data_IF_316647339205
#
_entry.id   IF_316647339205
#
_cell.length_a   1.000
_cell.length_b   1.000
_cell.length_c   1.000
_cell.angle_alpha   90.00
_cell.angle_beta   90.00
_cell.angle_gamma   90.00
#
_symmetry.space_group_name_H-M   'P 1'
#
loop_
_entity.id
_entity.type
_entity.pdbx_description
1 polymer ?
#
# COMPACT_ATOMS: atom_id res chain seq x y z
N UNK A 1 33.27 -4.08 11.62
CA UNK A 1 32.52 -3.41 10.81
C UNK A 1 31.81 -2.28 11.45
N UNK A 2 32.24 -1.40 11.27
CA UNK A 2 31.92 0.32 11.86
C UNK A 2 30.17 -0.33 11.55
N UNK A 3 29.28 0.96 12.23
CA UNK A 3 27.41 0.60 12.38
C UNK A 3 27.49 1.70 10.55
N UNK A 4 28.51 2.59 9.89
CA UNK A 4 28.25 3.28 9.26
C UNK A 4 28.11 2.46 7.92
N UNK A 5 29.05 1.62 8.56
CA UNK A 5 29.73 0.66 6.74
C UNK A 5 28.62 -0.47 7.03
N UNK A 6 28.32 -1.22 7.84
CA UNK A 6 26.83 -2.14 7.87
C UNK A 6 25.54 -1.11 7.10
N UNK A 7 25.50 -0.43 7.96
CA UNK A 7 24.20 1.03 7.43
C UNK A 7 24.35 0.40 5.80
N UNK A 8 25.24 1.38 4.82
CA UNK A 8 25.60 1.57 3.90
C UNK A 8 25.45 0.31 2.70
N UNK A 9 26.20 -0.83 3.24
CA UNK A 9 26.46 -2.34 2.89
C UNK A 9 24.99 -2.70 2.75
N UNK A 10 23.86 -2.74 3.34
CA UNK A 10 23.05 -3.53 3.70
C UNK A 10 21.86 -3.09 3.71
N UNK A 11 21.67 -1.64 4.42
CA UNK A 11 20.17 -1.06 4.31
C UNK A 11 19.80 0.27 3.35
N UNK A 12 20.71 0.78 3.08
CA UNK A 12 20.82 1.88 1.82
C UNK A 12 21.29 1.13 0.49
N UNK A 13 22.20 0.37 -0.01
CA UNK A 13 22.65 0.25 -1.32
C UNK A 13 21.07 -0.06 -1.97
N UNK A 14 21.62 -0.29 -2.94
CA UNK A 14 20.82 -1.02 -4.12
C UNK A 14 20.73 -2.38 -3.83
N UNK A 15 19.76 -2.62 -3.91
CA UNK A 15 19.91 -4.45 -3.76
C UNK A 15 19.92 -5.13 -5.45
N UNK A 16 20.49 -6.53 -5.44
CA UNK A 16 20.45 -6.75 -7.19
C UNK A 16 19.04 -7.17 -6.77
N UNK A 17 17.79 -7.22 -8.01
CA UNK A 17 16.73 -7.65 -8.01
C UNK A 17 16.81 -9.05 -8.20
N UNK A 18 17.13 -9.79 -8.25
CA UNK A 18 17.66 -11.30 -7.72
C UNK A 18 17.05 -11.66 -6.41
N UNK A 19 17.77 -11.36 -5.48
CA UNK A 19 17.86 -11.71 -4.28
C UNK A 19 16.63 -10.93 -3.44
N UNK A 20 16.49 -9.83 -3.64
CA UNK A 20 15.27 -9.01 -3.48
C UNK A 20 13.46 -9.90 -3.51
N UNK A 21 13.68 -10.27 -4.74
CA UNK A 21 12.57 -11.05 -5.36
C UNK A 21 12.31 -12.49 -4.87
N UNK A 22 13.32 -13.07 -4.65
CA UNK A 22 13.20 -14.26 -3.75
C UNK A 22 12.89 -13.84 -2.40
N UNK A 23 13.36 -12.78 -1.47
CA UNK A 23 12.97 -12.75 -0.40
C UNK A 23 11.28 -11.66 -0.34
N UNK A 24 11.26 -11.30 -1.16
CA UNK A 24 9.65 -10.87 -1.50
C UNK A 24 8.93 -12.06 -1.64
N UNK A 25 8.96 -13.13 -2.22
CA UNK A 25 8.35 -14.61 -2.10
C UNK A 25 8.45 -15.22 -1.23
N UNK A 26 9.38 -15.50 -0.60
CA UNK A 26 9.56 -15.85 0.83
C UNK A 26 8.51 -15.26 2.20
N UNK A 27 8.69 -14.16 2.34
CA UNK A 27 7.98 -13.40 2.85
C UNK A 27 6.38 -13.17 2.57
N UNK A 28 6.04 -13.11 1.12
CA UNK A 28 5.03 -13.20 0.61
C UNK A 28 4.26 -14.97 0.47
N UNK A 29 5.17 -16.09 0.95
CA UNK A 29 4.52 -17.12 1.32
C UNK A 29 3.97 -17.28 2.75
N UNK A 30 4.68 -16.91 3.81
CA UNK A 30 5.10 -16.77 5.25
C UNK A 30 3.56 -15.89 5.58
N UNK A 31 3.91 -14.64 4.84
CA UNK A 31 2.30 -13.90 5.12
C UNK A 31 1.18 -14.49 4.96
N UNK A 32 0.96 -15.42 3.96
CA UNK A 32 -0.21 -15.98 3.02
C UNK A 32 -0.36 -17.58 4.38
N UNK A 33 0.60 -18.19 4.73
CA UNK A 33 0.35 -19.29 5.80
C UNK A 33 0.18 -18.75 6.91
N UNK A 34 0.14 -17.57 7.24
CA UNK A 34 -0.12 -16.73 8.75
C UNK A 34 -1.55 -16.30 8.54
N UNK A 35 -1.68 -15.41 7.79
CA UNK A 35 -2.67 -14.67 7.77
C UNK A 35 -3.86 -15.38 6.66
N UNK A 36 -3.59 -16.50 5.89
CA UNK A 36 -4.51 -17.13 5.01
C UNK A 36 -5.19 -16.49 4.14
N UNK A 37 -4.50 -15.09 3.95
CA UNK A 37 -4.44 -13.76 3.05
C UNK A 37 -3.40 -13.69 2.09
N UNK A 38 -3.95 -13.28 0.86
CA UNK A 38 -2.22 -12.76 0.34
C UNK A 38 -2.66 -11.38 0.15
N UNK A 39 -1.32 -10.86 -0.34
CA UNK A 39 -1.04 -9.14 -0.04
C UNK A 39 -1.81 -8.82 -1.36
N UNK A 40 -3.00 -8.05 -0.43
CA UNK A 40 -4.10 -7.20 -1.62
C UNK A 40 -3.90 -5.67 -0.80
N UNK A 41 -4.17 -4.43 -1.89
CA UNK A 41 -4.29 -3.17 -1.44
C UNK A 41 -5.79 -2.39 -1.77
N UNK A 42 -6.42 -3.13 -2.97
CA UNK A 42 -7.02 -3.06 -3.95
C UNK A 42 -8.57 -2.94 -2.75
N UNK A 43 -8.39 -4.01 -1.75
CA UNK A 43 -10.02 -4.41 -0.89
C UNK A 43 -10.08 -2.86 -0.09
N UNK A 44 -8.91 -2.94 1.17
CA UNK A 44 -8.25 -2.05 1.89
C UNK A 44 -8.56 -0.42 1.46
N UNK A 45 -8.18 -0.12 0.73
CA UNK A 45 -8.46 1.64 0.06
C UNK A 45 -9.77 1.42 -0.51
N UNK A 46 -10.88 0.97 -1.01
CA UNK A 46 -11.78 0.87 -1.52
C UNK A 46 -12.91 1.28 0.06
N UNK A 47 -12.39 0.09 1.21
CA UNK A 47 -13.10 0.33 2.49
C UNK A 47 -13.09 1.86 3.12
N UNK A 48 -11.75 2.33 3.19
CA UNK A 48 -11.32 3.29 3.57
C UNK A 48 -12.00 4.71 2.66
N UNK A 49 -12.21 4.85 1.13
CA UNK A 49 -12.68 5.27 0.65
C UNK A 49 -14.55 5.39 1.05
N UNK A 50 -14.95 4.11 1.45
CA UNK A 50 -16.20 3.83 2.21
C UNK A 50 -15.91 4.47 3.37
N UNK A 51 -15.36 4.72 4.03
CA UNK A 51 -15.33 5.21 5.50
C UNK A 51 -15.21 6.96 5.11
N UNK A 52 -14.41 7.12 4.71
CA UNK A 52 -14.11 8.65 4.26
C UNK A 52 -15.55 9.06 4.04
N UNK A 53 -16.51 8.44 3.25
CA UNK A 53 -17.63 8.78 2.69
C UNK A 53 -18.73 8.74 3.78
N UNK A 54 -18.72 7.66 4.76
CA UNK A 54 -19.42 7.61 5.92
C UNK A 54 -19.41 9.13 6.82
N UNK A 55 -18.40 9.42 7.12
CA UNK A 55 -17.73 10.49 7.35
C UNK A 55 -18.17 11.90 7.07
N UNK A 56 -17.91 11.74 5.64
CA UNK A 56 -19.04 12.79 4.99
C UNK A 56 -20.86 12.62 5.12
N UNK A 57 -21.36 11.75 5.88
CA UNK A 57 -22.50 11.69 5.99
C UNK A 57 -23.00 10.94 4.92
N UNK A 58 -22.91 10.02 4.55
CA UNK A 58 -23.02 8.89 3.00
C UNK A 58 -23.13 7.64 3.89
N UNK A 59 -24.43 6.96 3.95
CA UNK A 59 -24.10 5.69 4.13
C UNK A 59 -23.80 4.71 2.70
N UNK A 60 -22.86 4.97 2.80
CA UNK A 60 -22.20 4.02 1.39
C UNK A 60 -22.24 2.11 1.89
N UNK A 61 -22.46 2.35 3.70
CA UNK A 61 -22.93 0.63 4.14
C UNK A 61 -24.11 -0.23 3.34
N UNK A 62 -24.84 0.72 2.49
CA UNK A 62 -26.01 0.21 2.34
C UNK A 62 -25.98 0.15 0.51
N UNK A 63 -24.44 0.44 0.13
CA UNK A 63 -24.82 0.31 -1.11
C UNK A 63 -24.20 -1.06 -1.44
N UNK A 64 -24.60 -1.90 -2.32
CA UNK A 64 -24.32 -3.34 -3.19
C UNK A 64 -23.02 -3.77 -2.38
N UNK A 65 -22.22 -3.21 -3.51
CA UNK A 65 -20.80 -3.87 -3.85
C UNK A 65 -20.10 -3.57 -1.97
N UNK A 66 -20.35 -2.25 -1.10
CA UNK A 66 -20.00 -2.00 0.14
C UNK A 66 -19.85 -3.43 0.76
N UNK A 67 -21.57 -3.50 0.79
CA UNK A 67 -22.11 -5.00 1.54
C UNK A 67 -21.11 -6.23 1.04
N UNK A 68 -21.07 -6.44 -0.74
CA UNK A 68 -20.33 -8.12 -0.71
C UNK A 68 -18.75 -8.21 -0.25
N UNK A 69 -18.04 -6.59 0.17
CA UNK A 69 -16.58 -6.57 0.50
C UNK A 69 -16.48 -6.18 2.30
N UNK A 70 -17.72 -6.18 2.56
CA UNK A 70 -18.02 -6.02 4.53
C UNK A 70 -17.49 -4.63 4.84
N UNK A 71 -18.10 -3.76 4.80
CA UNK A 71 -17.64 -2.35 5.46
C UNK A 71 -17.05 -2.28 6.98
N UNK A 72 -16.73 -3.32 7.79
CA UNK A 72 -16.86 -3.56 8.69
C UNK A 72 -15.57 -3.35 9.70
N UNK A 73 -15.66 -2.72 10.98
CA UNK A 73 -14.49 -2.75 11.73
C UNK A 73 -13.29 -1.30 11.42
N UNK A 74 -11.88 -1.22 11.43
CA UNK A 74 -11.40 -0.28 11.15
C UNK A 74 -9.84 -0.68 10.51
N UNK A 75 -8.83 0.20 10.07
CA UNK A 75 -7.88 -0.79 9.53
C UNK A 75 -7.01 -1.49 10.01
N UNK A 76 -7.19 -1.30 11.50
CA UNK A 76 -6.37 -1.49 12.70
C UNK A 76 -6.94 -2.84 13.18
N UNK A 77 -8.24 -3.39 12.60
CA UNK A 77 -8.80 -4.54 13.20
C UNK A 77 -8.80 -5.42 11.83
N UNK A 78 -8.31 -4.92 10.50
CA UNK A 78 -8.37 -5.80 9.41
C UNK A 78 -6.95 -5.91 8.97
N UNK A 79 -6.58 -7.52 8.91
CA UNK A 79 -5.35 -8.05 8.51
C UNK A 79 -4.48 -6.82 6.86
N UNK A 80 -5.28 -6.74 5.91
CA UNK A 80 -4.79 -6.10 4.80
C UNK A 80 -4.96 -4.38 5.49
N UNK A 81 -5.62 -4.24 6.48
CA UNK A 81 -5.18 -2.82 6.73
C UNK A 81 -3.94 -2.72 7.89
N UNK A 82 -3.76 -3.61 8.49
CA UNK A 82 -2.43 -3.72 9.02
C UNK A 82 -1.33 -3.68 8.23
N UNK A 83 -1.66 -4.60 7.27
CA UNK A 83 -0.56 -4.26 6.06
C UNK A 83 -0.06 -3.05 5.30
N UNK A 84 -1.24 -2.26 4.95
CA UNK A 84 -0.73 -1.17 4.49
C UNK A 84 -0.20 -0.09 5.31
N UNK A 85 -0.95 0.09 6.53
CA UNK A 85 0.46 0.51 7.81
C UNK A 85 1.40 0.02 7.78
N UNK A 86 1.75 -1.28 7.57
CA UNK A 86 2.81 -1.84 7.54
C UNK A 86 3.95 -1.40 6.69
N UNK A 87 3.27 -1.48 5.20
CA UNK A 87 3.82 -1.43 4.41
C UNK A 87 4.67 0.11 4.19
N UNK A 88 3.69 1.09 4.42
CA UNK A 88 3.50 2.34 4.30
C UNK A 88 5.11 2.94 5.51
N UNK A 89 4.96 2.32 6.47
CA UNK A 89 5.60 2.57 7.88
C UNK A 89 7.13 2.08 7.27
N UNK A 90 7.31 0.54 6.30
CA UNK A 90 8.46 0.26 6.82
C UNK A 90 8.92 0.98 5.18
N UNK A 91 8.57 1.13 4.08
CA UNK A 91 8.98 1.85 2.95
C UNK A 91 9.31 3.16 3.74
N UNK A 92 8.83 3.79 4.48
CA UNK A 92 9.17 5.21 5.33
C UNK A 92 10.57 5.13 6.05
N UNK A 93 10.57 4.37 6.70
CA UNK A 93 11.64 4.04 8.08
C UNK A 93 12.66 3.65 7.16
N UNK A 94 12.90 2.75 5.72
CA UNK A 94 13.87 2.42 4.69
C UNK A 94 14.30 4.02 4.20
N UNK A 95 13.38 4.83 3.67
CA UNK A 95 13.62 5.90 3.06
C UNK A 95 14.54 6.91 3.99
N UNK A 96 13.77 6.84 5.57
CA UNK A 96 14.32 7.82 6.60
C UNK A 96 15.94 6.84 6.23
N UNK A 97 15.97 5.94 6.77
CA UNK A 97 17.70 5.34 6.75
C UNK A 97 18.57 5.84 5.64
N UNK A 98 17.86 5.63 4.40
CA UNK A 98 18.76 6.23 3.22
C UNK A 98 18.61 7.51 3.43
N UNK A 99 18.51 8.29 4.09
CA UNK A 99 18.25 10.12 4.39
C UNK A 99 17.74 10.51 2.74
N UNK A 100 16.62 9.47 2.09
CA UNK A 100 16.59 10.01 0.96
C UNK A 100 14.98 10.70 0.71
N UNK A 101 14.28 11.01 2.35
CA UNK A 101 12.63 11.37 2.46
C UNK A 101 12.97 13.35 1.72
N UNK A 102 12.58 13.42 1.33
CA UNK A 102 12.67 14.33 -0.05
C UNK A 102 11.31 14.99 -0.41
N UNK A 103 10.32 16.13 0.12
CA UNK A 103 9.28 16.83 -0.74
C UNK A 103 9.55 17.29 -1.79
N UNK A 104 8.95 16.43 -2.94
CA UNK A 104 9.43 16.76 -4.28
C UNK A 104 8.14 17.41 -5.02
N UNK A 105 8.00 18.59 -5.54
CA UNK A 105 6.72 19.01 -5.92
C UNK A 105 6.43 18.95 -7.42
N UNK A 106 5.70 18.60 -8.16
CA UNK A 106 5.91 18.41 -9.70
C UNK A 106 5.94 19.89 -10.00
N UNK A 107 6.87 19.70 -11.03
CA UNK A 107 7.19 21.31 -11.89
C UNK A 107 5.91 21.96 -12.42
N UNK A 108 5.21 20.89 -13.07
CA UNK A 108 3.83 21.00 -14.04
C UNK A 108 3.05 20.64 -13.51
N UNK A 109 1.51 21.44 -13.09
CA UNK A 109 0.41 21.63 -12.91
C UNK A 109 -0.09 20.13 -13.83
N UNK A 110 -0.45 19.81 -15.24
CA UNK A 110 -0.49 18.99 -15.97
C UNK A 110 -0.20 17.39 -15.27
N UNK A 111 1.22 17.15 -14.72
CA UNK A 111 1.66 16.35 -14.22
C UNK A 111 0.57 15.37 -12.91
N UNK A 112 0.12 16.66 -11.98
CA UNK A 112 -0.84 16.40 -11.19
C UNK A 112 -2.15 16.22 -11.69
N UNK A 113 -2.80 16.77 -12.81
CA UNK A 113 -3.91 16.05 -13.31
C UNK A 113 -3.84 14.61 -13.56
N UNK A 114 -2.59 14.64 -14.40
CA UNK A 114 -2.18 13.35 -15.04
C UNK A 114 -2.35 12.14 -13.58
N UNK A 115 -1.55 12.29 -12.39
CA UNK A 115 -1.77 11.56 -11.49
C UNK A 115 -3.48 11.19 -10.87
N UNK A 116 -3.83 12.40 -10.93
CA UNK A 116 -5.30 12.36 -10.35
C UNK A 116 -5.98 11.50 -11.33
N UNK A 117 -6.07 11.45 -12.49
CA UNK A 117 -6.69 11.00 -13.62
C UNK A 117 -6.41 9.51 -13.88
N UNK A 118 -4.96 9.51 -13.99
CA UNK A 118 -4.22 8.06 -14.05
C UNK A 118 -4.53 7.17 -12.66
N UNK A 119 -4.78 7.76 -11.66
CA UNK A 119 -4.94 7.12 -10.10
C UNK A 119 -6.74 6.52 -10.54
N UNK A 120 -7.35 7.46 -11.15
CA UNK A 120 -8.95 7.10 -10.97
C UNK A 120 -9.26 5.85 -11.48
N UNK A 121 -8.17 6.16 -12.97
CA UNK A 121 -8.20 4.84 -14.12
C UNK A 121 -7.96 3.72 -13.45
N UNK A 122 -6.76 3.96 -12.72
CA UNK A 122 -6.06 2.70 -12.38
C UNK A 122 -7.01 2.22 -11.18
N UNK A 123 -7.88 2.80 -10.21
CA UNK A 123 -8.48 2.26 -9.05
C UNK A 123 -10.11 1.68 -9.80
N UNK A 124 -10.28 2.18 -10.79
CA UNK A 124 -11.43 1.70 -11.83
C UNK A 124 -10.88 0.15 -12.42
N UNK A 125 -9.70 -0.12 -13.36
CA UNK A 125 -9.61 -1.00 -13.63
C UNK A 125 -9.26 -2.06 -12.45
N UNK A 126 -8.90 -1.76 -11.18
CA UNK A 126 -8.17 -2.81 -10.42
C UNK A 126 -9.69 -3.17 -9.83
N UNK A 127 -10.90 -2.40 -9.54
CA UNK A 127 -11.98 -2.71 -8.88
C UNK A 127 -12.45 -3.86 -10.06
N UNK A 128 -12.23 -3.83 -10.98
CA UNK A 128 -13.06 -4.72 -12.54
C UNK A 128 -12.41 -5.75 -12.27
N UNK A 129 -10.46 -6.05 -12.34
CA UNK A 129 -9.93 -7.20 -12.53
C UNK A 129 -9.75 -7.87 -11.01
N UNK A 130 -10.78 -7.59 -9.98
CA UNK A 130 -10.46 -7.94 -8.60
C UNK A 130 -9.05 -8.46 -8.07
N UNK A 131 -8.45 -7.00 -8.26
CA UNK A 131 -6.83 -7.25 -8.14
C UNK A 131 -6.13 -5.98 -8.53
N UNK A 132 -4.87 -6.12 -8.41
CA UNK A 132 -3.97 -4.57 -8.37
C UNK A 132 -2.66 -5.18 -9.00
N UNK A 133 -1.88 -4.90 -9.96
CA UNK A 133 0.00 -5.00 -10.31
C UNK A 133 0.03 -6.14 -10.92
#
# INVERSE_FOLDING_TARGET
MSWHSFKQTYLVKFWSPVPAVIAAGILSTYYFGITGTFWAVTGEFTRWGGQLLQLAGVHAEEWGYFKLIHLDGTPLTRIDGMMIIGMFGGCFAAALWANNVKLRMPKSRIRIMQAVVGGIIAGFGARLAMGCN
#
